data_IF_396288389044
#
_entry.id   IF_396288389044
#
_cell.length_a   1.000
_cell.length_b   1.000
_cell.length_c   1.000
_cell.angle_alpha   90.00
_cell.angle_beta   90.00
_cell.angle_gamma   90.00
#
_symmetry.space_group_name_H-M   'P 1'
#
loop_
_entity.id
_entity.type
_entity.pdbx_description
1 polymer ?
#
# COMPACT_ATOMS: atom_id res chain seq x y z
N UNK A 1 17.52 -4.69 -4.99
CA UNK A 1 17.52 -3.61 -5.17
C UNK A 1 17.31 -3.11 -6.63
N UNK A 2 16.12 -2.44 -7.30
CA UNK A 2 16.11 -2.29 -8.49
C UNK A 2 16.91 -1.30 -9.08
N UNK A 3 17.47 -1.63 -10.68
CA UNK A 3 18.29 0.02 -11.04
C UNK A 3 17.72 0.87 -11.11
N UNK A 4 16.50 1.40 -10.84
CA UNK A 4 16.08 2.60 -10.51
C UNK A 4 16.34 2.81 -8.98
N UNK A 5 16.27 2.08 -7.96
CA UNK A 5 16.38 2.19 -6.64
C UNK A 5 18.01 2.74 -6.24
N UNK A 6 19.08 1.75 -6.87
CA UNK A 6 20.70 2.25 -7.02
C UNK A 6 20.68 3.33 -8.05
N UNK A 7 20.28 3.60 -8.97
CA UNK A 7 20.07 5.09 -9.26
C UNK A 7 19.84 6.23 -8.45
N UNK A 8 19.14 6.06 -7.94
CA UNK A 8 19.00 7.38 -6.59
C UNK A 8 19.32 7.27 -5.40
N UNK A 9 19.86 5.53 -4.79
CA UNK A 9 20.69 5.64 -3.74
C UNK A 9 22.25 6.73 -4.37
N UNK A 10 22.70 6.11 -5.56
CA UNK A 10 23.68 6.78 -6.40
C UNK A 10 23.64 8.20 -6.00
N UNK A 11 22.39 9.18 -6.18
CA UNK A 11 22.25 10.50 -5.96
C UNK A 11 22.55 10.76 -4.73
N UNK A 12 22.05 10.04 -3.63
CA UNK A 12 21.91 10.87 -2.27
C UNK A 12 23.80 10.53 -1.77
N UNK A 13 24.42 9.65 -2.31
CA UNK A 13 25.61 9.71 -1.90
C UNK A 13 26.29 10.99 -2.63
N UNK A 14 26.26 11.55 -3.69
CA UNK A 14 26.58 12.01 -4.45
C UNK A 14 26.48 13.40 -3.73
N UNK A 15 25.20 14.13 -3.10
CA UNK A 15 24.95 14.88 -2.50
C UNK A 15 25.56 15.13 -0.89
N UNK A 16 25.76 13.78 -0.69
CA UNK A 16 26.72 13.45 0.96
C UNK A 16 28.09 13.74 0.62
N UNK A 17 28.35 13.52 -0.65
CA UNK A 17 30.09 14.19 -0.57
C UNK A 17 29.96 15.25 -0.97
N UNK A 18 29.02 16.31 -1.54
CA UNK A 18 29.29 17.39 -2.02
C UNK A 18 29.03 18.11 -0.49
N UNK A 19 28.29 17.99 0.47
CA UNK A 19 28.35 18.24 1.72
C UNK A 19 29.13 18.51 2.45
N UNK A 20 30.26 17.34 2.64
CA UNK A 20 31.27 16.89 2.98
C UNK A 20 32.60 17.74 2.46
N UNK A 21 32.69 17.85 1.59
CA UNK A 21 33.64 18.97 0.69
C UNK A 21 33.49 20.19 0.92
N UNK A 22 32.14 20.76 0.97
CA UNK A 22 31.79 22.22 1.50
C UNK A 22 32.44 22.85 3.05
N UNK A 23 32.26 21.41 3.94
CA UNK A 23 32.41 21.41 5.12
C UNK A 23 34.30 21.76 5.28
N UNK A 24 35.02 20.91 4.13
CA UNK A 24 36.08 21.08 4.64
C UNK A 24 36.71 22.58 3.93
N UNK A 25 35.75 23.69 4.12
CA UNK A 25 36.87 24.43 2.74
C UNK A 25 36.03 25.56 4.47
N UNK A 26 35.52 25.25 5.23
CA UNK A 26 35.22 26.84 6.53
C UNK A 26 36.06 27.25 7.00
N UNK A 27 37.73 26.63 7.09
CA UNK A 27 38.88 27.46 7.48
C UNK A 27 39.35 28.97 7.27
N UNK A 28 39.18 29.15 6.07
CA UNK A 28 39.34 30.36 5.14
C UNK A 28 38.98 31.02 3.82
N UNK A 29 37.33 30.98 3.96
CA UNK A 29 36.48 31.17 2.86
C UNK A 29 35.87 32.82 3.10
N UNK A 30 34.91 32.84 1.96
CA UNK A 30 34.35 34.54 1.24
C UNK A 30 33.49 34.79 2.30
N UNK A 31 33.15 35.89 2.62
CA UNK A 31 32.09 37.20 2.78
C UNK A 31 30.68 36.16 3.35
N UNK A 32 30.36 36.25 4.94
CA UNK A 32 29.49 35.59 5.38
C UNK A 32 28.12 35.38 4.70
N UNK A 33 27.97 36.53 4.18
CA UNK A 33 26.47 36.64 3.53
C UNK A 33 26.57 35.58 2.28
N UNK A 34 27.67 35.44 1.05
CA UNK A 34 27.70 34.33 0.16
C UNK A 34 28.04 32.57 0.69
N UNK A 35 28.40 32.58 1.66
CA UNK A 35 28.77 31.33 2.15
C UNK A 35 26.82 30.63 2.81
N UNK A 36 26.28 31.64 2.85
CA UNK A 36 25.13 31.22 3.75
C UNK A 36 24.09 31.09 2.74
N UNK A 37 24.06 32.05 1.40
CA UNK A 37 23.13 31.89 -0.17
C UNK A 37 23.78 30.78 -0.68
N UNK A 38 24.94 30.44 -0.80
CA UNK A 38 25.69 28.73 -1.27
C UNK A 38 24.64 27.66 -0.10
N UNK A 39 24.80 27.62 0.79
CA UNK A 39 24.23 26.86 1.79
C UNK A 39 23.04 26.63 1.51
N UNK A 40 21.79 27.64 1.47
CA UNK A 40 20.87 27.58 1.43
C UNK A 40 20.20 27.35 -0.02
N UNK A 41 20.94 27.28 -0.95
CA UNK A 41 21.11 26.63 -2.19
C UNK A 41 20.95 25.38 -2.58
N UNK A 42 22.37 25.09 -1.49
CA UNK A 42 22.28 23.23 -2.07
C UNK A 42 21.36 22.85 -0.76
N UNK A 43 20.89 23.04 0.22
CA UNK A 43 19.72 22.83 1.17
C UNK A 43 18.84 22.70 0.46
N UNK A 44 18.33 23.49 -0.29
CA UNK A 44 17.04 23.43 -1.30
C UNK A 44 17.14 22.57 -2.70
N UNK A 45 18.33 22.50 -3.25
CA UNK A 45 18.48 21.35 -4.23
C UNK A 45 18.57 19.90 -3.19
N UNK A 46 18.69 19.49 -2.24
CA UNK A 46 18.55 18.60 -1.32
C UNK A 46 17.28 17.96 -0.99
N UNK A 47 16.91 19.16 -0.83
CA UNK A 47 15.41 18.90 -0.52
C UNK A 47 14.58 18.24 -1.41
N UNK A 48 14.49 18.97 -3.12
CA UNK A 48 14.10 18.70 -4.08
C UNK A 48 14.21 17.45 -4.32
N UNK A 49 15.71 16.25 -4.31
CA UNK A 49 15.87 15.54 -4.43
C UNK A 49 15.27 14.41 -3.79
N UNK A 50 15.19 14.63 -2.19
CA UNK A 50 14.40 13.98 -1.27
C UNK A 50 13.45 13.85 -1.88
N UNK A 51 12.50 14.68 -2.23
CA UNK A 51 11.09 14.99 -2.27
C UNK A 51 10.95 13.77 -3.61
N UNK A 52 11.49 14.50 -4.60
CA UNK A 52 11.98 13.12 -5.99
C UNK A 52 12.00 11.76 -5.99
N UNK A 53 13.01 11.30 -4.68
CA UNK A 53 13.09 10.28 -4.49
C UNK A 53 11.95 9.22 -3.43
N UNK A 54 11.39 10.42 -2.18
CA UNK A 54 9.97 9.93 -1.81
C UNK A 54 8.97 9.61 -2.83
N UNK A 55 8.87 10.48 -3.91
CA UNK A 55 8.14 10.20 -4.97
C UNK A 55 8.03 8.81 -5.63
N UNK A 56 9.33 8.55 -6.01
CA UNK A 56 9.27 7.32 -6.71
C UNK A 56 9.48 6.35 -5.91
N UNK A 57 9.51 6.32 -4.35
CA UNK A 57 9.79 5.22 -4.03
C UNK A 57 8.16 5.21 -3.45
N UNK A 58 7.18 6.07 -3.65
CA UNK A 58 5.95 5.68 -3.41
C UNK A 58 5.42 5.19 -4.26
N UNK A 59 5.62 5.17 -6.22
CA UNK A 59 4.86 5.37 -7.02
C UNK A 59 4.44 4.15 -7.49
N UNK A 60 5.26 2.81 -7.05
CA UNK A 60 4.50 1.31 -6.80
C UNK A 60 3.78 1.34 -6.23
N UNK A 61 3.89 1.37 -5.17
CA UNK A 61 2.41 1.25 -3.77
C UNK A 61 1.18 2.27 -4.57
N UNK A 62 1.74 3.85 -4.90
CA UNK A 62 0.35 4.31 -5.32
C UNK A 62 -0.59 3.90 -6.47
N UNK A 63 0.26 3.33 -7.58
CA UNK A 63 -0.65 2.54 -8.79
C UNK A 63 -0.92 1.51 -8.36
N UNK A 64 -0.49 0.31 -7.31
CA UNK A 64 -1.19 -1.06 -6.94
C UNK A 64 -2.21 -0.05 -6.25
N UNK A 65 -2.75 0.58 -5.02
CA UNK A 65 -3.55 1.35 -4.88
C UNK A 65 -4.91 2.27 -5.61
N UNK A 66 -4.50 2.44 -6.76
CA UNK A 66 -5.55 3.18 -7.83
C UNK A 66 -5.88 1.93 -8.20
N UNK A 67 -5.36 0.61 -8.71
CA UNK A 67 -5.48 -0.44 -9.42
C UNK A 67 -7.02 -1.14 -8.19
N UNK A 68 -6.74 -1.00 -7.40
CA UNK A 68 -7.45 -1.46 -6.32
C UNK A 68 -9.00 -0.81 -6.04
N UNK A 69 -8.47 0.74 -6.21
CA UNK A 69 -9.71 1.85 -6.55
C UNK A 69 -10.74 1.27 -7.60
N UNK A 70 -10.31 1.78 -8.67
CA UNK A 70 -10.46 1.56 -10.00
C UNK A 70 -11.42 0.00 -10.13
N UNK A 71 -10.90 -1.24 -9.72
CA UNK A 71 -11.68 -2.51 -9.25
C UNK A 71 -13.40 -2.05 -8.47
N UNK A 72 -12.73 -1.76 -7.29
CA UNK A 72 -13.66 -1.03 -6.35
C UNK A 72 -14.76 -0.47 -7.10
N UNK A 73 -14.28 0.58 -7.93
CA UNK A 73 -15.49 0.99 -8.64
C UNK A 73 -16.19 0.05 -9.55
N UNK A 74 -15.58 -0.85 -10.18
CA UNK A 74 -15.96 -1.63 -11.26
C UNK A 74 -16.83 -2.45 -10.18
N UNK A 75 -16.61 -3.06 -9.55
CA UNK A 75 -17.44 -3.91 -8.91
C UNK A 75 -18.84 -3.58 -8.11
N UNK A 76 -18.46 -2.06 -8.28
CA UNK A 76 -19.76 -1.50 -7.38
C UNK A 76 -20.88 -1.30 -8.16
N UNK A 77 -20.71 -0.55 -9.75
CA UNK A 77 -21.31 -1.12 -10.99
C UNK A 77 -21.96 -1.96 -11.18
N UNK A 78 -21.20 -3.38 -11.37
CA UNK A 78 -21.78 -4.77 -11.57
C UNK A 78 -22.59 -5.34 -10.36
N UNK A 79 -22.62 -4.85 -9.11
CA UNK A 79 -23.02 -5.97 -8.18
C UNK A 79 -23.70 -5.02 -7.22
N UNK A 80 -23.53 -3.60 -7.39
CA UNK A 80 -24.31 -2.33 -6.19
C UNK A 80 -23.25 -2.02 -5.46
N UNK A 81 -23.35 -0.98 -5.08
CA UNK A 81 -22.53 -0.34 -3.64
C UNK A 81 -23.20 -0.58 -2.54
N UNK A 82 -24.21 -0.65 -2.18
CA UNK A 82 -25.26 -1.30 -0.95
C UNK A 82 -24.98 -2.51 -0.54
N UNK A 83 -23.44 -3.39 -0.38
CA UNK A 83 -23.92 -4.90 0.03
C UNK A 83 -23.70 -4.68 1.07
N UNK A 84 -24.52 -5.49 1.21
CA UNK A 84 -25.45 -5.72 2.75
C UNK A 84 -25.41 -6.90 2.83
N UNK A 85 -24.25 -7.96 3.08
CA UNK A 85 -23.34 -8.90 2.68
C UNK A 85 -23.48 -9.42 4.46
N UNK A 86 -23.58 -11.03 4.29
CA UNK A 86 -23.17 -11.38 6.05
C UNK A 86 -21.85 -11.82 5.91
N UNK A 87 -21.47 -11.55 6.96
CA UNK A 87 -19.84 -12.01 6.90
C UNK A 87 -19.52 -13.44 6.00
N UNK A 88 -20.69 -14.40 6.14
CA UNK A 88 -20.39 -16.14 5.67
C UNK A 88 -20.17 -15.11 3.82
N UNK A 89 -21.16 -14.43 3.57
CA UNK A 89 -21.13 -14.46 2.04
C UNK A 89 -19.86 -13.27 1.62
N UNK A 90 -19.61 -12.69 2.62
CA UNK A 90 -18.20 -11.84 2.29
C UNK A 90 -16.84 -12.96 2.03
N UNK A 91 -17.04 -14.21 3.07
CA UNK A 91 -16.08 -14.90 3.18
C UNK A 91 -16.25 -15.84 1.59
N UNK A 92 -17.85 -15.98 1.58
CA UNK A 92 -17.44 -16.81 0.17
C UNK A 92 -17.00 -15.93 -1.15
N UNK A 93 -17.52 -15.05 -0.92
CA UNK A 93 -16.73 -13.89 -2.23
C UNK A 93 -15.35 -14.09 -2.29
N UNK A 94 -14.63 -13.66 -1.25
CA UNK A 94 -13.20 -13.85 -1.11
C UNK A 94 -12.28 -15.14 -1.03
N UNK A 95 -12.94 -15.98 -0.65
CA UNK A 95 -12.41 -17.50 -1.10
C UNK A 95 -12.64 -17.50 -2.79
N UNK A 96 -13.34 -17.58 -3.70
CA UNK A 96 -13.80 -16.87 -4.89
C UNK A 96 -12.76 -16.97 -5.98
N UNK A 97 -12.48 -15.41 -5.20
CA UNK A 97 -11.51 -14.98 -5.92
C UNK A 97 -9.65 -15.07 -5.19
N UNK A 98 -9.73 -15.28 -4.35
CA UNK A 98 -8.59 -16.71 -3.87
C UNK A 98 -8.20 -17.44 -4.65
N UNK A 99 -9.53 -18.47 -5.46
CA UNK A 99 -9.77 -19.43 -5.69
C UNK A 99 -8.41 -19.11 -7.05
N UNK A 100 -9.17 -18.38 -7.79
CA UNK A 100 -8.83 -17.45 -8.90
C UNK A 100 -7.06 -17.48 -8.76
N UNK A 101 -7.13 -16.78 -7.90
CA UNK A 101 -5.49 -16.40 -7.56
C UNK A 101 -4.95 -17.39 -7.86
N UNK A 102 -5.37 -18.86 -7.13
CA UNK A 102 -4.76 -20.16 -7.02
C UNK A 102 -4.57 -20.81 -8.51
N UNK A 103 -5.15 -20.50 -9.20
CA UNK A 103 -5.25 -20.79 -10.66
C UNK A 103 -4.34 -19.94 -11.62
N UNK A 104 -4.50 -19.10 -11.40
CA UNK A 104 -3.33 -17.76 -11.76
C UNK A 104 -1.61 -18.30 -11.79
N UNK A 105 -1.64 -18.88 -10.42
CA UNK A 105 0.04 -18.99 -9.79
C UNK A 105 -0.05 -20.80 -11.14
N UNK A 106 -1.27 -21.27 -10.89
CA UNK A 106 -0.37 -22.91 -11.62
C UNK A 106 -0.30 -22.68 -13.32
N UNK A 107 -1.54 -21.43 -13.84
CA UNK A 107 -1.11 -21.60 -15.03
C UNK A 107 0.34 -20.05 -15.57
N UNK A 108 0.50 -19.53 -14.73
CA UNK A 108 2.22 -19.65 -14.57
C UNK A 108 2.17 -18.03 -15.42
N UNK A 109 1.09 -17.25 -15.38
CA UNK A 109 0.78 -16.19 -16.10
C UNK A 109 0.75 -15.32 -15.03
N UNK A 110 1.82 -14.36 -14.82
CA UNK A 110 1.85 -12.88 -14.22
C UNK A 110 0.67 -11.59 -14.10
N UNK A 111 0.84 -11.15 -15.38
CA UNK A 111 -0.18 -10.70 -15.51
C UNK A 111 -1.59 -11.01 -15.21
N UNK A 112 -2.24 -12.08 -15.00
CA UNK A 112 -3.63 -13.05 -14.53
C UNK A 112 -3.16 -13.05 -13.15
N UNK A 113 -2.50 -12.96 -12.68
CA UNK A 113 -2.11 -13.31 -10.92
C UNK A 113 -1.88 -11.47 -10.67
N UNK A 114 -1.25 -11.00 -11.19
CA UNK A 114 -1.89 -9.51 -10.91
C UNK A 114 -3.03 -9.02 -10.84
N UNK A 115 -3.68 -9.28 -11.85
CA UNK A 115 -5.08 -9.37 -11.40
C UNK A 115 -5.55 -9.74 -10.90
N UNK A 116 -5.87 -11.18 -10.75
CA UNK A 116 -6.88 -11.34 -9.42
C UNK A 116 -6.63 -11.13 -7.54
N UNK A 117 -5.11 -11.05 -7.97
CA UNK A 117 -4.84 -10.45 -6.80
C UNK A 117 -5.74 -8.28 -6.29
N UNK A 118 -5.51 -7.91 -7.70
CA UNK A 118 -6.13 -6.94 -7.53
C UNK A 118 -7.91 -7.31 -6.65
N UNK A 119 -8.32 -7.87 -7.63
CA UNK A 119 -9.53 -8.04 -7.61
C UNK A 119 -10.27 -8.63 -6.21
N UNK A 120 -9.26 -9.98 -5.06
CA UNK A 120 -9.03 -10.16 -3.80
C UNK A 120 -8.65 -8.75 -2.86
N UNK A 121 -8.33 -7.78 -3.35
CA UNK A 121 -8.14 -6.87 -2.79
C UNK A 121 -8.67 -6.16 -2.54
N UNK A 122 -9.64 -5.96 -3.54
CA UNK A 122 -10.75 -4.82 -4.05
C UNK A 122 -12.00 -5.60 -2.43
N UNK A 123 -11.81 -6.90 -3.24
CA UNK A 123 -13.23 -7.21 -2.24
C UNK A 123 -12.92 -7.54 -0.21
N UNK A 124 -11.62 -7.64 -0.13
CA UNK A 124 -11.43 -7.22 1.19
C UNK A 124 -11.37 -5.94 2.07
N UNK A 125 -10.99 -4.90 0.53
CA UNK A 125 -11.31 -3.40 1.39
C UNK A 125 -13.24 -3.32 1.01
N UNK A 126 -13.72 -3.67 0.04
CA UNK A 126 -15.33 -3.67 0.32
C UNK A 126 -15.89 -4.17 1.37
N UNK A 127 -15.00 -5.42 2.18
CA UNK A 127 -15.87 -6.06 3.23
C UNK A 127 -15.41 -4.46 4.84
N UNK A 128 -14.14 -4.51 4.95
CA UNK A 128 -13.53 -3.53 5.68
C UNK A 128 -14.83 -2.42 5.65
N UNK A 129 -15.11 -1.80 4.48
CA UNK A 129 -15.53 -0.38 4.46
C UNK A 129 -17.42 -0.75 5.17
N UNK A 130 -17.71 -2.02 4.76
CA UNK A 130 -18.91 -2.62 5.30
C UNK A 130 -18.84 -2.75 7.03
N UNK A 131 -17.90 -3.15 7.43
CA UNK A 131 -17.46 -3.33 8.76
C UNK A 131 -17.85 -1.37 9.32
N UNK A 132 -16.88 -1.18 8.47
CA UNK A 132 -16.79 0.09 9.41
C UNK A 132 -17.78 1.48 9.44
N UNK A 133 -19.11 0.83 8.12
CA UNK A 133 -19.84 1.28 7.98
C UNK A 133 -21.13 0.59 9.00
N UNK A 134 -20.72 0.41 10.18
CA UNK A 134 -21.69 -0.84 10.64
C UNK A 134 -22.76 -1.49 9.98
N UNK A 135 -22.38 -2.01 8.91
CA UNK A 135 -23.41 -2.69 7.83
C UNK A 135 -23.66 -3.71 7.91
N UNK A 136 -22.37 -4.34 7.89
CA UNK A 136 -22.79 -6.02 8.56
C UNK A 136 -24.08 -6.22 9.51
N UNK A 137 -24.71 -6.92 9.13
CA UNK A 137 -25.30 -7.69 10.11
C UNK A 137 -24.60 -8.63 10.59
N UNK A 138 -24.53 -8.85 11.49
CA UNK A 138 -23.02 -9.72 12.44
C UNK A 138 -24.05 -10.78 12.80
N UNK A 139 -24.35 -11.95 11.90
CA UNK A 139 -23.98 -13.11 13.28
C UNK A 139 -23.67 -12.92 14.63
N UNK A 140 -24.13 -12.46 15.49
CA UNK A 140 -23.88 -12.25 17.05
C UNK A 140 -22.71 -13.42 17.27
N UNK A 141 -21.75 -13.53 17.04
CA UNK A 141 -20.31 -14.04 16.68
C UNK A 141 -20.37 -14.75 18.03
N UNK A 142 -20.18 -14.00 19.02
CA UNK A 142 -20.25 -13.78 20.81
C UNK A 142 -21.19 -14.68 20.81
N UNK A 143 -22.60 -14.44 20.55
CA UNK A 143 -23.54 -15.60 21.04
C UNK A 143 -23.01 -17.04 20.72
N UNK A 144 -22.80 -17.15 18.83
CA UNK A 144 -22.51 -18.37 18.26
C UNK A 144 -21.69 -18.83 18.65
N UNK A 145 -20.28 -18.49 19.33
CA UNK A 145 -19.37 -19.01 20.22
C UNK A 145 -19.86 -19.80 21.38
N UNK A 146 -20.72 -18.82 21.86
CA UNK A 146 -20.62 -19.28 23.19
C UNK A 146 -22.12 -20.46 23.34
N UNK A 147 -23.22 -20.21 22.23
CA UNK A 147 -23.84 -21.49 22.25
C UNK A 147 -23.23 -22.58 21.49
N UNK A 148 -22.15 -22.45 20.89
CA UNK A 148 -21.23 -24.21 20.63
C UNK A 148 -20.52 -24.65 21.55
N UNK A 149 -19.66 -23.84 21.96
CA UNK A 149 -19.40 -24.43 23.85
C UNK A 149 -20.27 -25.01 24.64
N UNK A 150 -21.66 -24.00 24.57
CA UNK A 150 -22.43 -24.61 25.37
C UNK A 150 -23.00 -25.96 24.80
N UNK A 151 -23.29 -26.56 23.66
CA UNK A 151 -23.72 -27.63 23.02
C UNK A 151 -22.39 -28.84 23.25
N UNK A 152 -21.11 -28.40 23.04
CA UNK A 152 -19.69 -29.42 23.18
C UNK A 152 -19.99 -29.58 24.80
N UNK A 153 -20.22 -28.93 25.89
CA UNK A 153 -20.05 -28.99 27.60
C UNK A 153 -21.65 -30.59 27.59
N UNK A 154 -22.54 -30.55 26.73
CA UNK A 154 -23.72 -31.40 26.62
C UNK A 154 -23.93 -32.74 26.65
N UNK A 155 -22.60 -32.55 25.40
CA UNK A 155 -22.23 -34.13 24.99
C UNK A 155 -21.45 -34.74 25.15
N UNK A 156 -20.74 -34.35 26.29
CA UNK A 156 -19.32 -35.21 26.93
C UNK A 156 -19.86 -35.48 28.12
#
# INVERSE_FOLDING_TARGET
>A
MSEAESLEVGKLICVIDKIADFTKLLPNGPSSDKLIQNIEQELQNCRDSLNTIVRVLQEPRRKVFSQIDKERLFQDREYGFERRFTAPAWYIILAEEIGEVAEAIQGSSTEQLKEELIQSAAVIVAWLETIDREELPLIDLEKYWRNKKEKEMVVG
#
